data_IF_367399129387
#
_entry.id   IF_367399129387
#
_cell.length_a   1.000
_cell.length_b   1.000
_cell.length_c   1.000
_cell.angle_alpha   90.00
_cell.angle_beta   90.00
_cell.angle_gamma   90.00
#
_symmetry.space_group_name_H-M   'P 1'
#
loop_
_entity.id
_entity.type
_entity.pdbx_description
1 polymer ?
#
# COMPACT_ATOMS: atom_id res chain seq x y z
N UNK A 1 -4.83 20.58 -7.44
CA UNK A 1 -4.14 19.56 -6.47
C UNK A 1 -3.69 18.55 -6.39
N UNK A 2 -2.67 18.25 -7.53
CA UNK A 2 -1.96 17.01 -7.42
C UNK A 2 -1.68 16.51 -7.06
N UNK A 3 -1.74 15.24 -6.18
CA UNK A 3 -0.97 14.60 -5.42
C UNK A 3 -0.13 13.50 -6.15
N UNK A 4 0.76 14.13 -5.18
CA UNK A 4 2.48 13.67 -5.60
C UNK A 4 2.59 12.29 -5.49
N UNK A 5 1.85 11.26 -6.53
CA UNK A 5 2.24 9.80 -6.69
C UNK A 5 3.67 9.86 -6.86
N UNK A 6 4.37 9.35 -5.98
CA UNK A 6 5.91 9.16 -6.00
C UNK A 6 5.69 7.41 -6.23
N UNK A 7 5.48 6.76 -7.46
CA UNK A 7 5.33 5.23 -7.77
C UNK A 7 6.81 4.97 -8.90
N UNK A 8 7.73 4.27 -8.13
CA UNK A 8 8.87 3.86 -8.26
C UNK A 8 8.64 2.38 -8.71
N UNK A 9 9.24 1.98 -9.71
CA UNK A 9 9.56 0.11 -10.09
C UNK A 9 11.12 0.73 -9.79
N UNK A 10 11.69 -0.77 -9.21
CA UNK A 10 12.82 -1.01 -9.12
C UNK A 10 13.74 -1.48 -10.34
N UNK A 11 14.47 -1.45 -10.84
CA UNK A 11 15.31 -2.07 -11.88
C UNK A 11 15.89 -3.30 -10.92
N UNK A 12 16.80 -4.13 -12.08
CA UNK A 12 17.07 -5.68 -11.18
C UNK A 12 18.09 -5.66 -10.59
N UNK A 13 19.20 -4.35 -10.30
CA UNK A 13 20.52 -3.95 -9.70
C UNK A 13 19.80 -3.40 -8.17
N UNK A 14 18.36 -2.41 -8.25
CA UNK A 14 18.24 -1.64 -7.76
C UNK A 14 17.66 -2.93 -6.47
N UNK A 15 16.62 -3.86 -6.87
CA UNK A 15 15.99 -4.92 -6.59
C UNK A 15 17.07 -5.51 -5.76
N UNK A 16 18.48 -5.69 -6.05
CA UNK A 16 19.58 -6.49 -5.31
C UNK A 16 20.08 -5.41 -4.55
N UNK A 17 19.80 -4.33 -4.80
CA UNK A 17 20.73 -3.01 -3.40
C UNK A 17 19.70 -3.24 -2.39
N UNK A 18 18.42 -3.25 -2.89
CA UNK A 18 17.20 -3.34 -1.83
C UNK A 18 17.40 -4.13 -1.01
N UNK A 19 17.73 -5.46 -1.27
CA UNK A 19 17.49 -6.72 -0.51
C UNK A 19 18.98 -6.55 0.32
N UNK A 20 19.80 -6.21 -0.15
CA UNK A 20 20.89 -5.78 1.14
C UNK A 20 21.00 -4.92 1.80
N UNK A 21 20.47 -3.96 1.52
CA UNK A 21 20.21 -2.87 2.54
C UNK A 21 18.74 -3.40 3.57
N UNK A 22 17.89 -3.84 3.23
CA UNK A 22 16.42 -4.56 3.83
C UNK A 22 17.08 -5.35 4.76
N UNK A 23 18.07 -6.27 4.63
CA UNK A 23 18.78 -7.05 5.80
C UNK A 23 19.63 -6.45 6.98
N UNK A 24 20.70 -5.48 6.36
CA UNK A 24 20.78 -4.48 7.23
C UNK A 24 19.90 -4.07 7.95
N UNK A 25 19.10 -3.42 7.53
CA UNK A 25 18.05 -2.50 8.55
C UNK A 25 17.41 -3.93 9.29
N UNK A 26 16.59 -5.01 8.68
CA UNK A 26 16.14 -5.74 9.58
C UNK A 26 16.52 -5.71 11.29
N UNK A 27 17.94 -5.91 10.87
CA UNK A 27 19.19 -5.86 12.26
C UNK A 27 18.59 -4.86 13.01
N UNK A 28 18.28 -3.51 12.88
CA UNK A 28 18.22 -1.91 13.30
C UNK A 28 17.22 -2.30 13.87
N UNK A 29 15.73 -2.16 13.37
CA UNK A 29 14.32 -2.37 13.61
C UNK A 29 14.06 -2.68 15.13
N UNK A 30 14.91 -3.76 15.69
CA UNK A 30 14.52 -4.00 17.49
C UNK A 30 14.25 -2.78 18.09
N UNK A 31 14.69 -1.81 18.43
CA UNK A 31 15.26 -0.98 19.11
C UNK A 31 13.74 0.17 19.27
N UNK A 32 12.94 0.54 18.34
CA UNK A 32 12.20 1.61 18.70
C UNK A 32 12.98 2.59 19.02
N UNK A 33 14.00 2.89 18.49
CA UNK A 33 15.05 4.31 18.73
C UNK A 33 15.16 4.98 17.73
N UNK A 34 15.18 6.59 17.22
CA UNK A 34 15.86 6.82 16.18
C UNK A 34 17.30 6.08 15.96
N UNK A 35 17.18 6.18 14.52
CA UNK A 35 18.48 5.73 14.42
C UNK A 35 19.36 6.46 13.37
N UNK A 36 20.32 7.10 13.57
CA UNK A 36 21.51 7.76 12.83
C UNK A 36 22.39 6.82 12.19
N UNK A 37 22.33 7.33 10.64
CA UNK A 37 22.71 7.27 9.77
C UNK A 37 23.74 8.19 8.96
N UNK A 38 24.88 7.91 8.78
CA UNK A 38 26.19 8.05 7.68
C UNK A 38 25.87 8.43 6.47
N UNK A 39 25.44 9.23 5.37
CA UNK A 39 25.46 9.25 4.43
C UNK A 39 26.67 9.93 3.90
N UNK A 40 26.91 9.17 2.54
CA UNK A 40 28.10 9.44 1.62
C UNK A 40 27.79 10.02 0.91
N UNK A 41 27.67 11.41 0.08
CA UNK A 41 27.17 12.12 -1.14
C UNK A 41 28.81 11.69 -2.09
N UNK A 42 28.63 11.76 -3.66
CA UNK A 42 29.40 11.67 -4.45
C UNK A 42 30.59 12.96 -4.11
N UNK A 43 30.70 14.22 -3.45
CA UNK A 43 31.25 14.89 -2.98
C UNK A 43 32.20 14.55 -1.94
N UNK A 44 32.43 12.84 -1.72
CA UNK A 44 32.93 12.03 -0.54
C UNK A 44 32.84 12.98 1.02
N UNK A 45 31.54 14.07 1.31
CA UNK A 45 31.30 14.89 2.29
C UNK A 45 30.22 13.76 3.07
N UNK A 46 30.75 13.30 3.90
CA UNK A 46 30.16 12.46 5.09
C UNK A 46 28.92 13.51 5.71
N UNK A 47 27.61 13.23 5.97
CA UNK A 47 26.57 14.05 6.53
C UNK A 47 25.60 12.82 7.35
N UNK A 48 25.72 13.08 8.92
CA UNK A 48 25.01 12.73 9.82
C UNK A 48 23.92 13.41 9.45
N UNK A 49 22.41 11.94 9.49
CA UNK A 49 20.98 12.31 9.84
C UNK A 49 20.58 11.22 11.03
N UNK A 50 19.27 11.66 11.07
CA UNK A 50 18.67 11.28 12.34
C UNK A 50 17.37 10.85 11.53
N UNK A 51 17.08 9.78 11.60
CA UNK A 51 15.72 8.80 11.38
C UNK A 51 14.57 7.96 12.54
N UNK A 52 13.24 9.20 12.63
CA UNK A 52 12.64 8.82 13.18
C UNK A 52 12.05 7.25 13.03
N UNK A 53 11.73 6.51 14.43
CA UNK A 53 11.87 5.16 14.25
C UNK A 53 9.98 4.57 13.14
N UNK A 54 9.56 5.65 13.07
CA UNK A 54 8.11 5.57 11.85
C UNK A 54 9.11 5.42 10.50
N UNK A 55 9.80 6.24 10.59
CA UNK A 55 10.56 6.21 8.74
C UNK A 55 11.58 5.35 8.64
N UNK A 56 12.26 4.66 9.65
CA UNK A 56 12.89 3.60 9.78
C UNK A 56 12.21 2.53 8.90
N UNK A 57 11.18 2.33 10.04
CA UNK A 57 10.35 0.92 9.72
C UNK A 57 9.39 1.12 7.87
N UNK A 58 9.11 2.39 7.83
CA UNK A 58 8.32 2.44 6.48
C UNK A 58 9.65 2.34 5.31
N UNK A 59 10.60 2.72 5.84
CA UNK A 59 11.91 2.31 4.30
C UNK A 59 12.29 0.99 4.47
N UNK A 60 11.80 0.25 5.67
CA UNK A 60 12.25 -1.05 5.61
C UNK A 60 10.90 -1.99 4.61
N UNK A 61 9.91 -1.44 4.51
CA UNK A 61 8.88 -1.84 3.81
C UNK A 61 9.24 -1.83 2.46
N UNK A 62 9.73 -0.66 2.25
CA UNK A 62 10.19 0.11 0.69
C UNK A 62 11.03 -0.87 0.15
N UNK A 63 11.96 -0.66 0.64
CA UNK A 63 12.97 -1.77 0.65
C UNK A 63 12.77 -3.61 0.62
N UNK A 64 11.64 -4.19 1.10
CA UNK A 64 11.37 -5.17 1.10
C UNK A 64 10.61 -5.42 -0.55
N UNK A 65 9.75 -4.19 -0.59
CA UNK A 65 9.31 -4.59 -1.88
C UNK A 65 9.51 -4.35 -2.76
N UNK A 66 10.77 -3.05 -2.87
CA UNK A 66 11.57 -2.95 -3.99
C UNK A 66 12.79 -4.28 -4.39
N UNK A 67 12.93 -4.66 -2.97
CA UNK A 67 13.73 -6.16 -3.53
C UNK A 67 12.91 -7.31 -4.07
N UNK A 68 11.64 -7.41 -4.17
CA UNK A 68 10.98 -8.28 -4.96
C UNK A 68 10.52 -7.46 -5.98
N UNK A 69 10.85 -6.57 -6.31
CA UNK A 69 10.47 -5.83 -7.95
C UNK A 69 9.56 -5.62 -8.29
N UNK A 70 8.74 -5.12 -6.85
CA UNK A 70 7.04 -5.14 -6.71
C UNK A 70 7.43 -3.35 -6.66
N UNK A 71 6.38 -2.59 -7.43
CA UNK A 71 5.84 -1.03 -7.53
C UNK A 71 6.02 -0.77 -6.27
N UNK A 72 6.31 0.48 -5.91
CA UNK A 72 6.05 0.78 -4.68
C UNK A 72 5.53 2.49 -4.77
N UNK A 73 4.34 2.61 -4.22
CA UNK A 73 3.55 3.70 -3.82
C UNK A 73 3.39 4.30 -2.28
N UNK A 74 3.78 5.57 -2.11
CA UNK A 74 3.12 6.52 -0.98
C UNK A 74 2.04 7.30 -1.48
N UNK A 75 1.13 6.86 -0.45
CA UNK A 75 0.05 7.81 -0.23
C UNK A 75 0.06 8.34 1.04
N UNK A 76 -0.49 9.39 1.50
CA UNK A 76 -0.88 10.28 2.15
C UNK A 76 -2.52 9.59 2.86
N UNK A 77 -2.40 9.31 4.03
CA UNK A 77 -3.58 8.66 4.32
C UNK A 77 -4.60 10.06 4.50
N UNK A 78 -4.61 11.63 4.67
CA UNK A 78 -5.77 12.14 4.11
C UNK A 78 -5.71 12.58 2.71
N UNK A 79 -5.47 11.49 1.67
CA UNK A 79 -5.25 11.97 0.44
C UNK A 79 -6.84 11.85 -0.25
N UNK A 80 -6.85 12.46 -1.09
CA UNK A 80 -8.12 12.78 -1.92
C UNK A 80 -7.86 12.05 -3.22
N UNK A 81 -8.37 10.79 -3.40
CA UNK A 81 -8.31 10.17 -5.07
C UNK A 81 -9.42 10.80 -5.73
N UNK A 82 -8.81 10.33 -7.26
CA UNK A 82 -9.97 10.52 -8.38
C UNK A 82 -10.54 8.82 -8.57
N UNK A 83 -11.44 8.73 -9.10
CA UNK A 83 -12.64 8.18 -9.91
C UNK A 83 -11.13 7.02 -10.35
N UNK A 84 -10.35 7.65 -11.06
CA UNK A 84 -9.30 6.94 -11.86
C UNK A 84 -8.45 6.29 -10.49
N UNK A 85 -7.56 7.00 -9.70
CA UNK A 85 -6.33 6.59 -9.02
C UNK A 85 -7.17 5.57 -7.94
N UNK A 86 -8.48 5.90 -7.49
CA UNK A 86 -9.00 4.59 -6.88
C UNK A 86 -9.13 3.42 -7.09
N UNK A 87 -9.27 3.11 -8.93
CA UNK A 87 -9.95 2.29 -9.35
C UNK A 87 -8.65 1.20 -9.36
N UNK A 88 -7.77 2.09 -9.97
CA UNK A 88 -6.47 2.02 -10.17
C UNK A 88 -5.70 0.97 -8.34
N UNK A 89 -6.23 1.64 -7.89
CA UNK A 89 -5.63 1.30 -5.99
C UNK A 89 -6.24 -0.14 -6.31
N UNK A 90 -7.47 -0.33 -6.42
CA UNK A 90 -8.58 -1.42 -6.22
C UNK A 90 -8.62 -2.49 -7.29
N UNK A 91 -7.68 -2.41 -8.17
CA UNK A 91 -7.50 -3.12 -9.32
C UNK A 91 -8.62 -3.40 -10.05
N UNK A 92 -9.62 -2.60 -10.58
CA UNK A 92 -10.99 -3.02 -10.68
C UNK A 92 -11.32 -1.99 -12.15
N UNK A 93 -12.51 -1.89 -12.90
CA UNK A 93 -12.68 -1.27 -14.40
C UNK A 93 -12.68 0.44 -13.15
N UNK A 94 -12.82 1.07 -13.85
CA UNK A 94 -13.06 2.86 -13.81
C UNK A 94 -14.59 2.86 -13.51
N UNK A 95 -15.03 2.70 -14.55
CA UNK A 95 -16.53 2.24 -14.68
C UNK A 95 -17.37 1.37 -13.63
N UNK A 96 -16.20 0.55 -12.92
CA UNK A 96 -17.36 -0.45 -11.99
C UNK A 96 -17.18 0.23 -10.52
N UNK A 97 -16.15 0.83 -10.18
CA UNK A 97 -16.15 1.54 -9.45
C UNK A 97 -16.87 3.40 -9.60
N UNK A 98 -17.21 4.18 -10.73
CA UNK A 98 -18.42 5.00 -10.62
C UNK A 98 -19.38 4.54 -10.48
N UNK A 99 -20.09 3.19 -10.86
CA UNK A 99 -21.30 2.64 -10.95
C UNK A 99 -21.77 2.56 -8.84
N UNK A 100 -20.58 2.23 -8.01
CA UNK A 100 -20.33 1.73 -6.92
C UNK A 100 -20.24 2.94 -6.19
N UNK A 101 -19.80 4.22 -6.01
CA UNK A 101 -19.77 5.47 -5.84
C UNK A 101 -21.00 6.03 -6.27
N UNK A 102 -22.06 6.06 -7.66
CA UNK A 102 -23.05 6.23 -7.99
C UNK A 102 -24.24 5.51 -6.99
N UNK A 103 -23.93 4.18 -6.62
CA UNK A 103 -24.94 3.60 -5.55
C UNK A 103 -24.71 4.34 -3.87
N UNK A 104 -23.79 4.87 -3.72
CA UNK A 104 -23.17 5.48 -2.37
C UNK A 104 -22.46 4.20 -1.75
N UNK A 105 -21.92 3.18 -2.19
CA UNK A 105 -21.28 1.95 -1.90
C UNK A 105 -20.15 2.68 -1.24
N UNK A 106 -19.55 3.56 -2.00
CA UNK A 106 -18.16 4.42 -1.38
C UNK A 106 -18.55 5.77 -0.93
N UNK A 107 -18.34 6.29 0.08
CA UNK A 107 -18.47 8.11 0.50
C UNK A 107 -17.39 8.77 -0.33
N UNK A 108 -18.08 9.83 -1.22
CA UNK A 108 -17.45 10.69 -2.10
C UNK A 108 -17.66 11.95 -1.44
N UNK A 109 -17.09 13.18 -1.83
CA UNK A 109 -17.38 14.53 -1.94
C UNK A 109 -17.16 15.14 -3.25
N UNK A 110 -18.03 15.51 -3.37
CA UNK A 110 -17.94 16.64 -4.78
C UNK A 110 -17.12 17.91 -4.63
N UNK A 111 -16.38 17.96 -5.19
CA UNK A 111 -15.18 18.89 -5.43
C UNK A 111 -15.34 19.83 -6.79
N UNK A 112 -15.90 20.42 -7.08
CA UNK A 112 -16.53 20.88 -8.05
C UNK A 112 -17.15 20.06 -9.03
N UNK A 113 -17.06 19.86 -10.34
CA UNK A 113 -16.99 19.23 -11.23
C UNK A 113 -17.21 17.65 -11.37
N UNK A 114 -15.61 16.99 -10.40
CA UNK A 114 -15.40 15.66 -10.49
C UNK A 114 -15.57 15.27 -8.71
N UNK A 115 -15.99 14.50 -8.96
CA UNK A 115 -15.39 13.38 -7.70
C UNK A 115 -14.54 12.85 -6.77
N UNK A 116 -14.14 12.66 -5.37
CA UNK A 116 -13.06 12.70 -5.03
C UNK A 116 -13.56 11.54 -3.48
N UNK A 117 -12.58 10.50 -3.82
CA UNK A 117 -12.66 9.68 -2.81
C UNK A 117 -11.78 9.70 -1.35
N UNK A 118 -11.94 9.58 -0.85
CA UNK A 118 -10.96 9.69 0.58
C UNK A 118 -10.24 8.56 0.27
N UNK A 119 -9.06 8.66 0.65
CA UNK A 119 -8.07 6.85 1.01
C UNK A 119 -8.66 6.26 1.79
N UNK A 120 -8.73 6.55 2.79
CA UNK A 120 -9.42 6.09 4.03
C UNK A 120 -10.74 5.00 3.39
N UNK A 121 -11.91 5.87 3.32
CA UNK A 121 -13.05 5.46 2.44
C UNK A 121 -13.15 4.16 1.73
N UNK A 122 -12.13 4.76 0.66
CA UNK A 122 -11.65 3.41 -0.15
C UNK A 122 -10.83 1.45 0.59
N UNK A 123 -10.28 2.62 1.26
CA UNK A 123 -9.14 1.48 2.46
C UNK A 123 -10.33 0.46 3.02
N UNK A 124 -11.58 1.05 3.87
CA UNK A 124 -12.97 0.51 4.38
C UNK A 124 -14.03 -0.30 3.57
N UNK A 125 -14.10 0.15 2.53
CA UNK A 125 -14.84 -0.27 1.57
C UNK A 125 -13.96 -1.63 0.69
N UNK A 126 -12.63 -1.77 0.42
CA UNK A 126 -11.70 -2.52 -0.08
C UNK A 126 -11.66 -3.97 1.35
N UNK A 127 -11.73 -3.55 2.57
CA UNK A 127 -11.61 -4.35 3.51
C UNK A 127 -13.20 -5.15 3.97
N UNK A 128 -13.92 -4.79 3.84
CA UNK A 128 -15.32 -5.21 3.66
C UNK A 128 -15.37 -5.87 2.76
N UNK A 129 -15.51 -5.88 1.65
CA UNK A 129 -15.15 -6.56 0.14
C UNK A 129 -14.29 -8.29 0.77
N UNK A 130 -13.19 -7.96 1.26
CA UNK A 130 -12.38 -9.03 1.70
C UNK A 130 -13.08 -10.12 2.91
N UNK A 131 -13.48 -9.25 3.62
CA UNK A 131 -14.24 -9.92 5.06
C UNK A 131 -15.22 -10.34 4.43
N UNK A 132 -16.57 -10.13 3.12
CA UNK A 132 -17.62 -10.78 2.49
C UNK A 132 -16.94 -11.95 1.85
N UNK A 133 -15.59 -11.66 1.12
CA UNK A 133 -14.90 -12.94 0.38
C UNK A 133 -14.89 -14.01 1.06
N UNK A 134 -14.22 -13.85 2.26
CA UNK A 134 -13.79 -15.08 3.10
C UNK A 134 -15.03 -15.66 4.01
N UNK A 135 -15.94 -15.03 4.18
CA UNK A 135 -17.03 -15.64 4.57
C UNK A 135 -17.64 -16.62 3.79
N UNK A 136 -18.17 -15.79 2.21
CA UNK A 136 -18.62 -16.80 1.84
C UNK A 136 -17.93 -18.17 1.40
N UNK A 137 -16.19 -18.43 1.18
CA UNK A 137 -15.29 -19.69 1.38
C UNK A 137 -15.50 -20.53 2.45
N UNK A 138 -15.91 -19.52 3.77
CA UNK A 138 -15.73 -20.62 4.95
C UNK A 138 -17.22 -21.29 4.50
N UNK A 139 -18.18 -20.60 3.96
CA UNK A 139 -19.46 -21.01 3.30
C UNK A 139 -19.56 -22.24 2.94
N UNK A 140 -19.10 -22.06 2.01
CA UNK A 140 -18.52 -23.33 0.76
C UNK A 140 -18.20 -24.43 1.31
N UNK A 141 -17.13 -24.26 2.24
CA UNK A 141 -16.04 -25.12 2.81
C UNK A 141 -16.85 -25.86 3.31
N UNK A 142 -17.24 -25.09 4.45
CA UNK A 142 -18.23 -26.00 5.41
C UNK A 142 -19.76 -27.10 4.51
N UNK A 143 -20.39 -26.23 3.47
CA UNK A 143 -21.01 -26.60 3.00
C UNK A 143 -20.48 -28.26 2.22
N UNK A 144 -19.37 -28.04 1.37
CA UNK A 144 -18.84 -29.40 1.33
C UNK A 144 -18.18 -30.55 2.33
N UNK A 145 -18.20 -29.90 3.65
CA UNK A 145 -17.46 -30.81 4.38
C UNK A 145 -19.05 -31.70 4.67
N UNK A 146 -19.70 -30.87 5.14
CA UNK A 146 -21.13 -31.46 5.30
C UNK A 146 -21.76 -32.40 4.12
N UNK A 147 -21.73 -32.13 2.81
CA UNK A 147 -21.77 -32.95 1.86
C UNK A 147 -21.26 -33.75 1.35
N UNK A 148 -19.81 -34.05 2.22
CA UNK A 148 -18.57 -35.19 1.81
C UNK A 148 -18.99 -36.47 3.42
N UNK A 149 -19.36 -36.12 4.24
CA UNK A 149 -19.56 -36.34 5.48
C UNK A 149 -21.42 -37.91 5.24
N UNK A 150 -21.74 -37.90 4.31
CA UNK A 150 -23.24 -38.04 4.00
C UNK A 150 -23.47 -39.58 3.20
N UNK A 151 -22.35 -40.04 3.30
CA UNK A 151 -22.40 -42.08 3.55
C UNK A 151 -21.66 -42.99 4.40
#
# INVERSE_FOLDING_TARGET
>A
MSINQSTAIATAEEARIAREASKTFAALIPNQKPLQLTVTSDDDIERELTLPPTAVRLLFDILEQMALGKAVTIIPVNAELTIEQAADLLNISRSFLADLVDKNEIHHRKLGRHRRILFEELMNYKKKVEESQKAALEELTAQAEELDLGY
#
